data_IF_753330213959
#
_entry.id   IF_753330213959
#
_cell.length_a   1.000
_cell.length_b   1.000
_cell.length_c   1.000
_cell.angle_alpha   90.00
_cell.angle_beta   90.00
_cell.angle_gamma   90.00
#
_symmetry.space_group_name_H-M   'P 1'
#
loop_
_entity.id
_entity.type
_entity.pdbx_description
1 polymer ?
#
# COMPACT_ATOMS: atom_id res chain seq x y z
N UNK A 1 6.92 -8.60 9.46
CA UNK A 1 7.19 -8.87 7.79
C UNK A 1 8.61 -9.42 7.48
N UNK A 2 7.98 -10.42 6.07
CA UNK A 2 9.08 -11.71 5.88
C UNK A 2 10.12 -10.15 5.62
N UNK A 3 11.09 -11.36 4.88
CA UNK A 3 12.10 -10.73 4.08
C UNK A 3 12.11 -10.56 2.53
N UNK A 4 11.13 -10.84 2.29
CA UNK A 4 10.57 -11.13 1.11
C UNK A 4 9.50 -12.60 0.95
N UNK A 5 8.54 -12.51 -0.60
CA UNK A 5 8.05 -13.53 -0.80
C UNK A 5 7.78 -13.84 -2.40
N UNK A 6 7.19 -14.86 -2.35
CA UNK A 6 6.82 -15.56 -4.27
C UNK A 6 5.79 -16.30 -4.02
N UNK A 7 5.24 -16.33 -5.53
CA UNK A 7 4.26 -17.88 -5.13
C UNK A 7 5.03 -18.68 -5.81
N UNK A 8 4.43 -19.93 -5.21
CA UNK A 8 5.24 -21.27 -5.61
C UNK A 8 4.53 -22.39 -5.35
N UNK A 9 4.68 -23.71 -5.24
CA UNK A 9 4.14 -24.84 -5.04
C UNK A 9 4.77 -25.54 -3.96
N UNK A 10 3.75 -25.99 -3.42
CA UNK A 10 4.16 -27.43 -1.90
C UNK A 10 3.54 -28.42 -2.35
N UNK A 11 3.87 -29.49 -2.23
CA UNK A 11 3.04 -31.22 -2.57
C UNK A 11 2.21 -30.74 -3.65
N UNK A 12 2.57 -30.31 -4.94
CA UNK A 12 1.66 -29.62 -5.46
C UNK A 12 0.54 -29.00 -5.26
N UNK A 13 0.65 -28.41 -4.78
CA UNK A 13 -0.65 -27.27 -3.92
C UNK A 13 0.07 -25.56 -3.78
N UNK A 14 -0.92 -24.82 -4.63
CA UNK A 14 -0.37 -23.70 -4.20
C UNK A 14 -0.08 -23.35 -3.20
N UNK A 15 1.08 -22.40 -3.13
CA UNK A 15 1.75 -21.72 -1.68
C UNK A 15 2.49 -20.35 -2.06
N UNK A 16 2.53 -19.59 -1.22
CA UNK A 16 3.00 -18.31 -0.74
C UNK A 16 4.69 -18.94 -0.11
N UNK A 17 5.80 -18.56 -0.50
CA UNK A 17 7.16 -18.95 -0.08
C UNK A 17 7.59 -17.64 0.38
N UNK A 18 7.56 -17.69 1.60
CA UNK A 18 8.00 -17.16 2.58
C UNK A 18 9.67 -16.74 2.95
N UNK A 19 10.61 -15.90 3.18
CA UNK A 19 11.72 -15.78 3.41
C UNK A 19 11.66 -15.18 5.50
N UNK A 20 11.93 -15.48 6.33
CA UNK A 20 12.00 -15.07 7.68
C UNK A 20 13.66 -14.97 7.85
N UNK A 21 13.60 -13.70 8.58
CA UNK A 21 14.77 -13.61 9.76
C UNK A 21 14.86 -14.45 10.98
N UNK A 22 15.93 -14.24 11.59
CA UNK A 22 15.86 -14.72 13.25
C UNK A 22 14.56 -13.35 13.90
N UNK A 23 14.92 -12.50 13.70
CA UNK A 23 14.47 -11.09 14.54
C UNK A 23 12.70 -10.97 14.24
N UNK A 24 12.60 -11.39 12.74
CA UNK A 24 11.17 -11.78 12.60
C UNK A 24 10.43 -12.83 13.31
N UNK A 25 10.98 -13.99 13.39
CA UNK A 25 10.39 -15.27 14.35
C UNK A 25 10.66 -14.39 15.75
N UNK A 26 11.63 -14.00 16.13
CA UNK A 26 11.39 -13.19 17.54
C UNK A 26 10.11 -12.09 18.22
N UNK A 27 10.17 -11.97 16.99
CA UNK A 27 8.85 -10.81 17.04
C UNK A 27 7.69 -11.72 17.02
N UNK A 28 7.09 -12.41 16.11
CA UNK A 28 6.30 -12.69 15.81
C UNK A 28 6.60 -14.50 15.93
N UNK A 29 6.36 -14.65 17.01
CA UNK A 29 6.89 -16.53 18.13
C UNK A 29 5.81 -17.18 17.37
N UNK A 30 4.36 -16.81 17.54
CA UNK A 30 3.27 -17.59 16.76
C UNK A 30 2.92 -17.77 15.65
N UNK A 31 3.81 -17.03 14.65
CA UNK A 31 3.33 -16.62 13.34
C UNK A 31 2.51 -15.94 12.93
N UNK A 32 1.68 -15.36 13.64
CA UNK A 32 0.41 -15.10 13.36
C UNK A 32 0.28 -13.65 12.42
N UNK A 33 1.33 -12.39 12.44
CA UNK A 33 1.84 -11.34 11.52
C UNK A 33 1.86 -12.00 9.91
N UNK A 34 2.54 -13.24 10.45
CA UNK A 34 3.26 -14.14 9.12
C UNK A 34 2.08 -14.56 8.24
N UNK A 35 1.19 -14.80 9.06
CA UNK A 35 0.01 -15.74 8.40
C UNK A 35 -0.81 -14.92 8.07
N UNK A 36 -1.17 -13.80 8.35
CA UNK A 36 -2.29 -12.83 8.31
C UNK A 36 -1.42 -12.38 6.56
N UNK A 37 -0.37 -12.00 6.63
CA UNK A 37 0.43 -11.61 5.14
C UNK A 37 0.64 -12.48 4.40
N UNK A 38 0.74 -13.80 4.55
CA UNK A 38 0.58 -15.03 3.60
C UNK A 38 -0.61 -15.18 3.35
N UNK A 39 -1.45 -15.16 4.13
CA UNK A 39 -3.08 -15.03 3.99
C UNK A 39 -3.68 -13.55 2.98
N UNK A 40 -3.19 -12.70 3.09
CA UNK A 40 -3.11 -11.76 1.98
C UNK A 40 -2.47 -11.72 0.82
N UNK A 41 -1.23 -12.10 0.74
CA UNK A 41 -0.55 -12.22 -0.64
C UNK A 41 -1.33 -13.43 -1.36
N UNK A 42 -1.42 -14.98 -0.86
CA UNK A 42 -1.98 -15.63 -1.52
C UNK A 42 -3.46 -15.06 -2.06
N UNK A 43 -4.65 -13.91 -1.89
CA UNK A 43 -5.31 -13.63 -2.69
C UNK A 43 -5.19 -13.62 -3.56
N UNK A 44 -4.09 -11.86 -3.67
CA UNK A 44 -3.65 -11.61 -5.11
C UNK A 44 -3.25 -12.57 -6.07
N UNK A 45 -2.45 -13.75 -5.43
CA UNK A 45 -1.76 -14.57 -6.26
C UNK A 45 -2.83 -15.60 -7.16
N UNK A 46 -3.55 -16.45 -6.38
CA UNK A 46 -4.56 -17.18 -6.97
C UNK A 46 -5.91 -16.76 -6.58
N UNK A 47 -6.39 -15.87 -6.02
CA UNK A 47 -7.65 -15.61 -5.63
C UNK A 47 -8.72 -14.49 -6.78
N UNK A 48 -7.40 -13.06 -7.11
CA UNK A 48 -7.62 -12.13 -8.08
C UNK A 48 -6.82 -12.25 -9.27
N UNK A 49 -6.48 -13.62 -9.83
CA UNK A 49 -6.04 -13.82 -10.85
C UNK A 49 -6.85 -13.30 -12.75
N UNK A 50 -8.25 -13.35 -11.96
CA UNK A 50 -9.21 -12.35 -12.81
C UNK A 50 -9.47 -11.10 -12.72
N UNK A 51 -8.86 -10.52 -11.80
CA UNK A 51 -9.20 -9.06 -11.73
C UNK A 51 -7.91 -8.51 -12.85
N UNK A 52 -9.27 -7.37 -13.84
CA UNK A 52 -8.11 -6.53 -14.74
C UNK A 52 -6.85 -6.20 -14.10
N UNK A 53 -5.95 -5.81 -15.20
CA UNK A 53 -4.57 -5.44 -14.52
C UNK A 53 -5.25 -4.05 -14.24
N UNK A 54 -4.08 -3.25 -13.45
CA UNK A 54 -4.20 -1.86 -12.93
C UNK A 54 -4.27 -1.36 -14.52
N UNK A 55 -5.25 -0.30 -14.78
CA UNK A 55 -4.88 0.65 -15.87
C UNK A 55 -3.93 1.87 -15.30
N UNK A 56 -3.76 2.64 -16.59
CA UNK A 56 -2.52 3.37 -16.79
C UNK A 56 -3.29 4.81 -15.86
N UNK A 57 -2.82 4.84 -14.68
CA UNK A 57 -2.80 5.99 -13.91
C UNK A 57 -3.97 5.79 -12.81
N UNK A 58 -3.96 4.35 -12.84
CA UNK A 58 -4.38 3.33 -11.70
C UNK A 58 -3.33 3.55 -10.59
N UNK A 59 -3.43 3.74 -9.21
CA UNK A 59 -2.58 2.90 -8.91
C UNK A 59 -2.37 3.42 -7.04
N UNK A 60 -1.18 3.06 -6.65
CA UNK A 60 -1.11 3.60 -5.59
C UNK A 60 -0.85 5.15 -4.79
N UNK A 61 -0.17 5.53 -5.85
CA UNK A 61 0.33 6.71 -5.43
C UNK A 61 -0.61 8.03 -5.62
N UNK A 62 -0.27 8.60 -4.82
CA UNK A 62 -1.74 9.88 -4.70
C UNK A 62 -0.34 10.96 -4.90
N UNK A 63 -1.53 12.38 -5.40
CA UNK A 63 -0.74 13.62 -5.29
C UNK A 63 -0.27 14.36 -4.41
N UNK A 64 1.14 14.48 -4.57
CA UNK A 64 1.80 15.80 -3.42
C UNK A 64 2.01 16.83 -4.02
N UNK A 65 0.67 17.84 -2.88
CA UNK A 65 0.70 18.03 -1.31
C UNK A 65 -0.40 17.19 -1.50
N UNK A 66 -0.49 15.77 -0.02
CA UNK A 66 -2.05 15.53 0.28
C UNK A 66 -2.76 16.58 0.59
N UNK A 67 -4.32 16.16 -0.14
CA UNK A 67 -5.48 17.04 0.26
C UNK A 67 -6.14 16.31 0.94
N UNK A 68 -6.83 17.73 2.17
CA UNK A 68 -7.19 17.29 3.33
C UNK A 68 -8.68 17.04 3.05
N UNK A 69 -9.58 17.60 1.76
CA UNK A 69 -11.01 17.02 2.05
C UNK A 69 -11.28 15.77 1.40
N UNK A 70 -10.47 15.18 0.37
CA UNK A 70 -10.79 13.37 -0.09
C UNK A 70 -10.44 12.56 0.82
N UNK A 71 -9.32 12.53 1.96
CA UNK A 71 -9.08 12.40 3.12
C UNK A 71 -10.02 12.32 4.35
N UNK A 72 -10.86 13.16 4.27
CA UNK A 72 -11.51 13.82 5.12
C UNK A 72 -13.13 13.02 4.75
N UNK A 73 -13.50 12.89 3.73
CA UNK A 73 -14.56 12.45 2.68
C UNK A 73 -14.44 10.83 3.24
N UNK A 74 -13.27 10.29 3.10
CA UNK A 74 -12.65 8.88 3.34
C UNK A 74 -12.80 8.20 4.71
N UNK A 75 -12.45 9.42 5.44
CA UNK A 75 -12.49 9.04 6.80
C UNK A 75 -14.00 9.02 7.47
N UNK A 76 -14.70 9.73 6.88
CA UNK A 76 -16.08 10.04 7.36
C UNK A 76 -17.01 8.81 6.58
N UNK A 77 -16.21 8.32 5.80
CA UNK A 77 -16.82 6.69 4.97
C UNK A 77 -16.68 5.30 6.18
N UNK A 78 -15.30 5.85 6.51
CA UNK A 78 -14.53 4.68 7.13
C UNK A 78 -15.57 4.70 8.69
N UNK A 79 -15.55 6.55 9.32
CA UNK A 79 -16.09 6.52 10.42
C UNK A 79 -17.88 5.47 10.61
N UNK A 80 -18.39 6.12 9.95
CA UNK A 80 -19.80 5.71 9.48
C UNK A 80 -20.06 4.32 9.15
N UNK A 81 -19.02 3.41 8.35
CA UNK A 81 -18.95 2.32 8.44
C UNK A 81 -18.94 1.19 10.17
N UNK A 82 -17.84 1.98 10.70
CA UNK A 82 -17.36 1.11 12.12
C UNK A 82 -18.82 1.73 13.34
N UNK A 83 -19.43 2.80 12.58
CA UNK A 83 -20.54 3.25 13.12
C UNK A 83 -21.75 1.85 12.87
N UNK A 84 -21.86 1.56 12.27
CA UNK A 84 -23.29 0.48 11.63
C UNK A 84 -22.69 -0.82 12.08
N UNK A 85 -21.42 -1.04 12.33
CA UNK A 85 -21.10 -2.33 13.01
C UNK A 85 -20.98 -2.18 14.58
N UNK A 86 -20.83 -1.49 15.23
CA UNK A 86 -21.09 -1.02 16.34
C UNK A 86 -22.79 -0.94 16.93
N UNK A 87 -23.08 -0.26 15.79
CA UNK A 87 -24.76 0.25 16.45
C UNK A 87 -25.48 -0.41 15.81
N UNK A 88 -25.61 -1.63 15.76
CA UNK A 88 -26.44 -2.58 14.69
C UNK A 88 -27.92 -2.28 15.03
N UNK A 89 -28.40 -1.65 16.03
CA UNK A 89 -29.85 -1.42 15.83
C UNK A 89 -30.68 0.25 15.34
N UNK A 90 -29.19 0.69 14.88
CA UNK A 90 -28.74 1.79 13.98
C UNK A 90 -28.21 1.66 12.78
N UNK A 91 -28.03 0.61 12.30
CA UNK A 91 -27.02 0.73 11.44
C UNK A 91 -27.14 1.31 10.06
N UNK A 92 -28.56 1.22 10.03
CA UNK A 92 -28.88 1.75 8.20
C UNK A 92 -28.44 3.16 8.38
N UNK A 93 -28.94 3.54 9.26
CA UNK A 93 -28.75 5.41 9.68
C UNK A 93 -27.48 5.80 9.31
N UNK A 94 -26.62 5.07 9.79
CA UNK A 94 -24.77 5.52 9.70
C UNK A 94 -24.95 4.69 8.15
N UNK A 95 -25.58 3.44 7.54
CA UNK A 95 -24.99 3.19 6.18
C UNK A 95 -25.52 4.13 5.51
N UNK A 96 -26.89 5.30 5.80
CA UNK A 96 -27.40 6.24 4.84
C UNK A 96 -26.07 6.86 4.83
N UNK A 97 -25.27 7.38 6.21
CA UNK A 97 -24.55 8.59 5.82
C UNK A 97 -23.42 8.25 5.43
N UNK A 98 -22.60 6.88 5.65
CA UNK A 98 -21.77 6.47 4.73
C UNK A 98 -21.45 6.81 3.01
N UNK A 99 -23.11 6.06 2.43
CA UNK A 99 -23.20 7.00 1.20
C UNK A 99 -23.64 8.18 0.74
N UNK A 100 -23.88 9.39 2.10
CA UNK A 100 -23.67 10.55 1.40
C UNK A 100 -22.33 10.66 1.56
N UNK A 101 -21.54 10.33 2.40
CA UNK A 101 -19.95 10.75 1.69
C UNK A 101 -19.34 10.14 0.91
N UNK A 102 -19.72 9.02 0.52
CA UNK A 102 -19.46 8.32 -0.41
C UNK A 102 -20.02 8.77 -1.55
N UNK A 103 -21.00 8.97 -1.94
CA UNK A 103 -21.37 10.21 -2.97
C UNK A 103 -20.48 11.54 -3.18
N UNK A 104 -20.68 12.06 -1.67
CA UNK A 104 -19.78 13.37 -1.80
C UNK A 104 -18.26 13.31 -2.59
N UNK A 105 -17.92 12.04 -2.39
CA UNK A 105 -16.14 11.69 -2.46
C UNK A 105 -16.22 11.42 -4.23
N UNK A 106 -17.16 10.52 -4.79
CA UNK A 106 -17.10 10.28 -6.23
C UNK A 106 -17.59 11.39 -6.70
N UNK A 107 -18.36 12.35 -6.78
CA UNK A 107 -19.02 14.24 -7.10
C UNK A 107 -18.06 14.78 -7.02
N UNK A 108 -17.27 15.23 -5.72
CA UNK A 108 -16.28 16.23 -5.66
C UNK A 108 -14.55 15.82 -5.88
N UNK A 109 -14.35 14.31 -5.89
CA UNK A 109 -12.77 14.15 -6.58
C UNK A 109 -12.79 12.51 -7.38
N UNK A 110 -13.05 12.55 -9.00
CA UNK A 110 -14.09 11.46 -9.60
C UNK A 110 -12.70 10.78 -10.33
N UNK A 111 -11.70 11.69 -10.38
CA UNK A 111 -10.77 11.05 -10.93
C UNK A 111 -9.39 9.95 -9.77
N UNK A 112 -9.57 10.91 -8.67
CA UNK A 112 -9.21 10.09 -7.36
C UNK A 112 -10.10 8.84 -7.08
N UNK A 113 -11.04 9.48 -7.49
CA UNK A 113 -11.95 7.82 -7.00
C UNK A 113 -11.76 6.99 -7.98
N UNK A 114 -11.64 6.67 -9.26
CA UNK A 114 -11.14 6.22 -10.38
C UNK A 114 -10.14 5.50 -9.96
N UNK A 115 -8.79 6.49 -9.85
CA UNK A 115 -7.32 6.25 -9.75
C UNK A 115 -6.79 5.06 -8.59
N UNK A 116 -7.93 5.14 -7.45
CA UNK A 116 -7.71 4.42 -6.37
C UNK A 116 -8.65 3.10 -6.08
N UNK A 117 -9.82 2.93 -7.18
CA UNK A 117 -10.57 1.93 -7.16
C UNK A 117 -9.93 0.63 -7.63
N UNK A 118 -9.07 0.54 -8.70
CA UNK A 118 -8.44 -0.71 -8.69
C UNK A 118 -7.61 -1.32 -7.11
N UNK A 119 -7.11 -0.43 -6.17
CA UNK A 119 -6.75 -0.25 -4.72
C UNK A 119 -7.66 -0.90 -3.95
N UNK A 120 -8.60 0.03 -4.16
CA UNK A 120 -10.10 -0.47 -2.97
C UNK A 120 -10.61 -1.71 -3.45
N UNK A 121 -10.60 -2.66 -4.09
CA UNK A 121 -10.79 -3.81 -5.12
C UNK A 121 -9.85 -4.84 -4.35
N UNK A 122 -8.71 -4.43 -5.03
CA UNK A 122 -7.81 -5.34 -4.86
C UNK A 122 -7.01 -5.84 -3.43
N UNK A 123 -6.63 -4.60 -2.77
CA UNK A 123 -6.49 -4.60 -0.95
C UNK A 123 -7.49 -4.68 0.14
N UNK A 124 -8.64 -3.78 -0.23
CA UNK A 124 -9.85 -4.22 0.35
C UNK A 124 -10.21 -5.10 0.58
N UNK A 125 -10.46 -6.27 -0.61
CA UNK A 125 -10.80 -7.43 -0.48
C UNK A 125 -9.61 -8.59 0.09
N UNK A 126 -8.44 -7.70 0.07
CA UNK A 126 -7.32 -9.22 0.38
C UNK A 126 -6.71 -8.66 2.34
N UNK A 127 -7.50 -7.39 2.26
CA UNK A 127 -7.48 -6.98 3.82
C UNK A 127 -8.70 -7.90 4.76
N UNK A 128 -9.67 -7.72 3.90
CA UNK A 128 -11.09 -8.78 4.49
C UNK A 128 -10.75 -10.04 4.90
N UNK A 129 -10.07 -10.66 3.14
CA UNK A 129 -9.80 -12.73 3.33
C UNK A 129 -8.59 -12.86 4.57
N UNK A 130 -7.57 -11.61 4.74
CA UNK A 130 -6.55 -12.32 5.81
C UNK A 130 -6.78 -12.26 7.18
N UNK A 131 -7.91 -10.93 7.84
CA UNK A 131 -8.50 -10.88 9.11
C UNK A 131 -9.61 -12.17 8.95
N UNK A 132 -9.92 -12.30 8.08
CA UNK A 132 -11.28 -13.51 8.05
C UNK A 132 -10.63 -14.81 8.26
N UNK A 133 -9.31 -14.78 7.81
CA UNK A 133 -8.44 -16.02 8.15
C UNK A 133 -8.06 -16.19 9.35
N UNK A 134 -7.62 -15.50 10.21
CA UNK A 134 -7.22 -15.53 11.61
C UNK A 134 -8.42 -15.95 12.46
N UNK A 135 -9.81 -15.78 12.17
CA UNK A 135 -10.49 -16.15 12.77
C UNK A 135 -11.28 -17.32 12.77
N UNK A 136 -11.33 -18.06 11.28
CA UNK A 136 -11.75 -19.18 10.93
C UNK A 136 -10.98 -20.43 11.23
N UNK A 137 -9.82 -19.90 11.88
CA UNK A 137 -8.82 -20.80 12.34
C UNK A 137 -9.28 -21.17 13.66
N UNK A 138 -10.24 -20.84 14.43
CA UNK A 138 -10.91 -20.42 15.77
C UNK A 138 -12.38 -21.78 15.16
N UNK A 139 -12.21 -22.35 16.29
CA UNK A 139 -13.88 -23.62 16.46
C UNK A 139 -14.67 -22.26 17.49
N UNK A 140 -15.21 -21.58 16.63
CA UNK A 140 -16.13 -20.40 17.62
C UNK A 140 -17.67 -20.37 16.60
N UNK A 141 -18.74 -19.97 17.61
CA UNK A 141 -19.90 -19.56 17.02
C UNK A 141 -19.90 -18.48 16.46
N UNK A 142 -20.80 -18.04 15.35
CA UNK A 142 -21.07 -17.16 14.53
C UNK A 142 -21.24 -15.75 15.59
N UNK A 143 -21.47 -15.64 16.89
CA UNK A 143 -21.59 -14.38 17.41
C UNK A 143 -20.58 -14.62 18.02
N UNK A 144 -19.23 -15.05 18.98
CA UNK A 144 -17.85 -14.86 18.76
C UNK A 144 -17.23 -14.16 17.62
N UNK A 145 -17.64 -15.04 16.34
CA UNK A 145 -16.65 -14.53 14.87
C UNK A 145 -17.18 -13.14 14.97
N UNK A 146 -17.99 -12.93 14.84
CA UNK A 146 -18.72 -10.78 15.26
C UNK A 146 -17.76 -9.99 16.24
N UNK A 147 -17.83 -10.97 17.29
CA UNK A 147 -16.92 -9.89 18.53
C UNK A 147 -15.55 -10.28 17.47
N UNK A 148 -14.92 -11.03 17.27
CA UNK A 148 -13.66 -11.33 16.75
C UNK A 148 -13.38 -10.50 15.68
N UNK A 149 -14.41 -10.13 14.46
CA UNK A 149 -14.09 -8.94 13.41
C UNK A 149 -14.12 -7.98 14.19
N UNK A 150 -15.23 -7.24 15.13
CA UNK A 150 -15.18 -5.74 15.68
C UNK A 150 -13.13 -5.77 16.38
N UNK A 151 -12.84 -6.71 17.24
CA UNK A 151 -11.66 -6.31 17.45
C UNK A 151 -10.59 -6.11 16.33
N UNK A 152 -10.35 -6.62 15.73
CA UNK A 152 -9.59 -6.38 14.57
C UNK A 152 -9.83 -4.79 13.31
N UNK A 153 -10.75 -4.20 14.01
CA UNK A 153 -11.21 -2.98 13.52
C UNK A 153 -10.19 -1.75 14.21
N UNK A 154 -9.55 -1.10 13.16
CA UNK A 154 -8.89 0.06 13.75
C UNK A 154 -9.43 1.03 14.13
N UNK A 155 -10.04 1.41 15.26
CA UNK A 155 -10.64 2.48 15.63
C UNK A 155 -9.42 3.38 16.04
N UNK A 156 -10.91 4.76 15.77
CA UNK A 156 -9.53 6.27 16.35
C UNK A 156 -7.95 6.64 15.11
N UNK A 157 -8.07 5.85 14.40
CA UNK A 157 -6.87 5.89 13.46
C UNK A 157 -7.35 7.19 12.09
N UNK A 158 -6.54 7.77 11.70
CA UNK A 158 -6.40 8.40 10.87
C UNK A 158 -5.42 7.76 9.69
N UNK A 159 -5.91 7.34 8.53
CA UNK A 159 -5.27 6.90 7.58
C UNK A 159 -4.36 7.92 6.73
N UNK A 160 -3.30 8.54 6.37
CA UNK A 160 -2.96 9.49 6.01
C UNK A 160 -2.32 9.42 4.32
N UNK A 161 -3.18 8.25 3.76
CA UNK A 161 -2.82 7.62 2.18
C UNK A 161 -3.92 6.91 1.70
N UNK A 162 -4.38 7.00 0.50
CA UNK A 162 -5.40 6.76 0.00
C UNK A 162 -5.51 5.03 0.10
N UNK A 163 -4.61 4.29 -0.56
CA UNK A 163 -4.01 3.10 -0.52
C UNK A 163 -4.33 2.69 1.09
N UNK A 164 -3.74 3.25 2.66
CA UNK A 164 -3.83 2.32 3.58
C UNK A 164 -5.41 2.20 4.22
N UNK A 165 -5.95 3.70 3.63
CA UNK A 165 -7.80 3.67 3.55
C UNK A 165 -8.16 2.61 3.20
N UNK A 166 -7.64 2.01 1.57
CA UNK A 166 -8.21 1.07 0.96
C UNK A 166 -8.87 -0.50 1.84
N UNK A 167 -7.49 -0.39 2.34
CA UNK A 167 -7.32 -1.89 3.10
C UNK A 167 -8.66 -1.59 4.21
N UNK A 168 -8.75 -0.69 5.23
CA UNK A 168 -9.68 -0.17 6.35
C UNK A 168 -11.40 -0.24 5.90
N UNK A 169 -11.50 0.39 4.83
CA UNK A 169 -12.55 0.40 4.63
C UNK A 169 -12.83 -0.54 3.85
N UNK A 170 -12.57 -0.99 2.83
CA UNK A 170 -12.18 -2.48 2.44
C UNK A 170 -13.12 -3.37 3.29
N UNK A 171 -12.29 -3.78 4.57
CA UNK A 171 -12.33 -4.56 5.80
C UNK A 171 -13.90 -4.56 6.25
N UNK A 172 -14.10 -3.28 6.22
CA UNK A 172 -15.43 -3.00 7.57
C UNK A 172 -17.00 -3.00 6.62
N UNK A 173 -16.46 -2.76 5.25
CA UNK A 173 -17.27 -2.94 3.80
C UNK A 173 -17.42 -4.49 3.89
N UNK A 174 -16.49 -5.01 3.88
CA UNK A 174 -16.71 -6.65 3.48
C UNK A 174 -17.52 -7.27 5.11
N UNK A 175 -17.26 -6.86 6.13
CA UNK A 175 -18.32 -7.50 7.27
C UNK A 175 -19.79 -6.55 7.19
N UNK A 176 -19.98 -5.93 6.39
CA UNK A 176 -21.46 -5.32 6.60
C UNK A 176 -22.16 -6.13 5.75
N UNK A 177 -21.34 -6.61 4.09
CA UNK A 177 -21.64 -7.11 3.21
C UNK A 177 -22.32 -8.23 3.51
N UNK A 178 -21.33 -8.94 4.29
CA UNK A 178 -21.71 -10.78 5.19
C UNK A 178 -23.02 -10.41 5.66
N UNK A 179 -23.65 -9.32 6.29
CA UNK A 179 -24.60 -9.02 7.07
C UNK A 179 -26.06 -8.81 6.00
N UNK A 180 -25.65 -7.92 5.25
CA UNK A 180 -26.40 -7.13 4.25
C UNK A 180 -26.85 -7.72 2.52
N UNK A 181 -26.03 -8.18 2.39
CA UNK A 181 -25.92 -9.08 1.23
C UNK A 181 -24.80 -10.41 0.95
N UNK A 182 -25.53 -11.34 2.04
CA UNK A 182 -24.65 -12.50 2.19
C UNK A 182 -24.33 -13.49 0.79
N UNK A 183 -24.60 -13.34 -0.19
CA UNK A 183 -24.07 -13.50 -1.15
C UNK A 183 -23.03 -12.70 -2.62
N UNK A 184 -22.43 -11.50 -1.58
CA UNK A 184 -21.90 -10.81 -2.13
C UNK A 184 -20.58 -11.41 -2.98
N UNK A 185 -20.42 -12.46 -2.28
CA UNK A 185 -18.51 -12.89 -2.59
C UNK A 185 -18.80 -13.63 -3.87
N UNK A 186 -19.81 -14.88 -4.18
CA UNK A 186 -20.04 -15.55 -5.32
C UNK A 186 -19.77 -14.65 -6.61
N UNK A 187 -19.75 -13.38 -6.78
CA UNK A 187 -20.07 -11.99 -7.99
C UNK A 187 -18.76 -10.82 -7.43
N UNK A 188 -18.46 -11.02 -6.67
CA UNK A 188 -17.92 -9.72 -6.37
C UNK A 188 -16.63 -9.53 -7.25
N UNK A 189 -15.74 -10.33 -7.60
CA UNK A 189 -14.69 -9.79 -8.11
C UNK A 189 -14.72 -9.41 -9.70
N UNK A 190 -16.15 -9.74 -10.30
CA UNK A 190 -16.59 -9.61 -11.43
C UNK A 190 -17.57 -8.83 -11.76
N UNK A 191 -18.18 -8.11 -10.55
CA UNK A 191 -18.66 -6.78 -10.65
C UNK A 191 -17.79 -5.55 -11.09
N UNK A 192 -16.61 -5.54 -10.55
CA UNK A 192 -16.02 -4.56 -10.58
C UNK A 192 -16.18 -3.08 -10.40
N UNK A 193 -16.62 -3.61 -9.02
CA UNK A 193 -17.44 -2.46 -7.74
C UNK A 193 -16.09 -2.90 -6.35
N UNK A 194 -15.71 -1.66 -6.01
CA UNK A 194 -15.50 -1.06 -4.70
C UNK A 194 -16.04 -2.55 -3.60
N UNK A 195 -15.31 -2.31 -2.53
CA UNK A 195 -16.33 -2.90 -1.51
C UNK A 195 -17.06 -1.95 -1.16
N UNK A 196 -16.51 -0.83 -1.01
CA UNK A 196 -17.69 0.22 -0.66
C UNK A 196 -18.80 0.97 -1.79
N UNK A 197 -18.59 0.61 -2.93
CA UNK A 197 -19.95 0.60 -3.87
C UNK A 197 -20.87 -0.45 -4.07
N UNK A 198 -20.32 -1.84 -3.74
CA UNK A 198 -21.15 -3.17 -3.80
C UNK A 198 -22.11 -2.55 -2.29
N UNK A 199 -21.64 -2.46 -0.91
CA UNK A 199 -22.56 -2.15 -0.12
C UNK A 199 -23.53 -0.87 0.18
N UNK A 200 -22.43 0.26 -0.32
CA UNK A 200 -23.33 2.06 -0.42
C UNK A 200 -24.43 1.99 -1.36
N UNK A 201 -23.71 1.53 -2.84
CA UNK A 201 -24.08 2.39 -3.98
C UNK A 201 -26.08 2.44 -4.51
N UNK A 202 -26.90 1.24 -3.86
CA UNK A 202 -28.14 1.24 -3.95
C UNK A 202 -28.73 2.41 -2.25
N UNK A 203 -28.40 2.27 -1.45
CA UNK A 203 -28.36 3.10 -0.21
C UNK A 203 -28.60 4.40 -0.11
N UNK A 204 -30.25 5.21 -0.11
CA UNK A 204 -30.08 6.40 -0.16
C UNK A 204 -29.83 7.05 0.89
N UNK A 205 -28.67 8.43 0.48
CA UNK A 205 -27.35 9.21 1.14
C UNK A 205 -28.75 10.18 2.62
N UNK A 206 -27.95 10.12 3.52
CA UNK A 206 -28.41 10.61 4.57
C UNK A 206 -27.37 11.88 4.86
N UNK A 207 -27.76 13.25 4.59
CA UNK A 207 -26.92 14.10 4.99
C UNK A 207 -26.29 14.13 6.18
N UNK A 208 -25.06 14.64 6.58
CA UNK A 208 -24.40 14.10 7.77
C UNK A 208 -23.20 15.75 7.65
N UNK A 209 -23.42 16.54 8.70
CA UNK A 209 -22.28 17.40 9.12
C UNK A 209 -20.67 16.47 9.27
N UNK A 210 -19.56 16.97 9.22
CA UNK A 210 -17.98 16.48 9.46
C UNK A 210 -18.45 16.39 10.91
N UNK A 211 -17.82 14.91 11.34
CA UNK A 211 -17.44 14.85 12.95
C UNK A 211 -16.57 15.68 13.74
N UNK A 212 -16.92 16.39 14.15
CA UNK A 212 -15.71 17.64 14.45
C UNK A 212 -14.33 17.40 14.96
N UNK A 213 -14.29 15.95 15.88
CA UNK A 213 -12.94 15.31 15.87
C UNK A 213 -12.44 14.75 15.24
N UNK A 214 -13.45 13.95 14.08
CA UNK A 214 -12.35 13.09 12.67
C UNK A 214 -11.54 14.48 11.97
N UNK A 215 -12.75 15.43 11.62
CA UNK A 215 -12.02 16.56 10.77
C UNK A 215 -11.08 17.37 11.34
N UNK A 216 -11.00 17.40 12.81
CA UNK A 216 -9.60 17.85 13.17
C UNK A 216 -8.42 16.83 13.45
N UNK A 217 -8.94 15.28 13.37
CA UNK A 217 -7.85 14.73 13.37
C UNK A 217 -7.15 14.35 12.41
N UNK A 218 -7.64 14.51 11.11
CA UNK A 218 -7.73 14.58 9.66
C UNK A 218 -6.56 15.35 9.11
N UNK A 219 -7.14 17.01 9.91
CA UNK A 219 -6.50 18.48 9.58
C UNK A 219 -4.88 17.95 10.21
N UNK A 220 -4.94 17.26 11.26
CA UNK A 220 -3.42 17.42 12.06
C UNK A 220 -2.24 16.18 11.68
N UNK A 221 -2.77 15.03 11.25
CA UNK A 221 -2.37 13.94 10.58
C UNK A 221 -1.97 14.53 9.37
N UNK A 222 -2.90 15.01 8.29
CA UNK A 222 -2.53 15.21 7.18
C UNK A 222 -1.40 16.28 7.09
N UNK A 223 -1.20 17.32 7.50
CA UNK A 223 -0.35 18.43 7.93
C UNK A 223 1.24 17.53 8.63
N UNK A 224 1.23 16.78 9.41
CA UNK A 224 2.16 16.14 9.95
C UNK A 224 2.73 15.13 8.56
N UNK A 225 2.05 14.67 8.17
CA UNK A 225 2.14 14.00 6.62
C UNK A 225 3.05 14.31 5.47
N UNK A 226 2.45 15.87 5.53
CA UNK A 226 2.62 16.33 4.38
C UNK A 226 3.98 17.14 4.79
N UNK A 227 4.41 17.43 6.34
CA UNK A 227 6.01 18.05 6.65
C UNK A 227 6.81 16.97 6.72
N UNK A 228 6.82 15.64 6.50
CA UNK A 228 7.40 14.51 6.29
C UNK A 228 7.65 14.12 5.38
N UNK A 229 6.80 14.11 4.59
CA UNK A 229 6.78 13.51 2.87
C UNK A 229 7.63 15.31 2.77
N UNK A 230 7.62 16.58 2.93
CA UNK A 230 8.56 17.78 2.32
C UNK A 230 10.08 16.93 2.50
N UNK A 231 10.23 16.52 3.68
CA UNK A 231 11.19 16.28 3.83
C UNK A 231 12.42 14.87 3.47
N UNK A 232 11.11 14.17 3.06
CA UNK A 232 11.35 13.22 2.29
C UNK A 232 11.62 13.16 0.44
N UNK A 233 10.94 13.98 0.59
CA UNK A 233 11.10 14.03 -1.12
C UNK A 233 12.67 15.07 -1.53
N UNK A 234 12.96 16.43 -0.33
CA UNK A 234 14.08 16.96 -0.60
C UNK A 234 15.54 16.28 -0.95
N UNK A 235 15.71 15.22 -1.13
CA UNK A 235 17.02 14.59 -1.73
C UNK A 235 16.73 14.49 -2.95
N UNK A 236 15.11 14.10 -3.66
CA UNK A 236 15.26 13.88 -5.33
C UNK A 236 14.99 15.34 -5.62
N UNK A 237 14.39 16.39 -4.84
CA UNK A 237 14.20 17.59 -5.71
C UNK A 237 15.83 18.38 -5.80
N UNK A 238 16.50 17.89 -4.47
CA UNK A 238 18.17 18.33 -4.74
C UNK A 238 18.79 17.86 -5.96
N UNK A 239 18.74 16.33 -6.04
CA UNK A 239 19.41 15.21 -7.20
C UNK A 239 18.87 16.10 -8.35
N UNK A 240 17.53 16.56 -8.68
CA UNK A 240 16.80 16.96 -10.04
C UNK A 240 17.38 18.41 -10.33
N UNK A 241 17.78 19.00 -9.15
CA UNK A 241 18.34 20.50 -9.68
C UNK A 241 19.82 20.17 -9.71
N UNK A 242 20.29 19.75 -9.31
CA UNK A 242 21.99 19.58 -9.08
C UNK A 242 22.12 18.19 -10.40
N UNK A 243 22.49 18.18 -11.19
CA UNK A 243 22.90 17.26 -12.26
C UNK A 243 24.46 16.81 -11.78
N UNK A 244 25.15 17.45 -11.41
CA UNK A 244 26.39 16.54 -10.53
C UNK A 244 25.95 15.44 -9.90
N UNK A 245 24.67 15.46 -9.12
CA UNK A 245 24.85 14.32 -8.42
C UNK A 245 23.95 13.36 -9.32
N UNK A 246 24.74 12.05 -8.99
CA UNK A 246 24.82 10.94 -9.89
C UNK A 246 23.35 9.81 -9.53
N UNK A 247 22.86 9.13 -10.58
CA UNK A 247 21.54 8.39 -10.34
C UNK A 247 22.47 7.16 -10.30
N UNK A 248 21.89 5.67 -9.51
CA UNK A 248 21.68 4.33 -9.53
C UNK A 248 20.00 4.03 -9.81
N UNK A 249 20.43 3.39 -11.10
CA UNK A 249 19.01 2.76 -11.62
C UNK A 249 18.99 1.17 -11.29
N UNK A 250 17.96 0.55 -10.86
CA UNK A 250 17.83 -0.99 -10.64
C UNK A 250 16.76 -0.90 -11.30
N UNK A 251 17.09 -2.04 -12.15
CA UNK A 251 15.67 -3.32 -12.64
C UNK A 251 15.19 -4.08 -11.94
N UNK A 252 13.88 -3.79 -11.51
CA UNK A 252 13.16 -4.54 -10.21
C UNK A 252 12.77 -6.01 -10.98
N UNK A 253 12.61 -6.23 -12.11
CA UNK A 253 12.52 -7.44 -12.77
C UNK A 253 13.82 -8.06 -13.05
N UNK A 254 14.84 -7.62 -12.81
CA UNK A 254 16.11 -8.70 -13.09
C UNK A 254 17.17 -8.89 -11.83
N UNK A 255 16.00 -8.44 -10.49
CA UNK A 255 16.97 -8.43 -8.76
C UNK A 255 16.56 -9.20 -8.05
N UNK A 256 16.56 -10.21 -7.88
CA UNK A 256 15.50 -11.05 -6.53
C UNK A 256 16.00 -10.31 -5.34
N UNK A 257 15.17 -10.12 -4.69
CA UNK A 257 14.68 -9.48 -3.50
C UNK A 257 13.34 -8.97 -3.17
N UNK A 258 13.13 -8.20 -1.99
CA UNK A 258 12.16 -7.89 -1.42
C UNK A 258 11.90 -5.91 -1.50
N UNK A 259 10.97 -5.30 -1.66
CA UNK A 259 10.75 -4.24 -2.04
C UNK A 259 9.82 -3.27 -1.19
N UNK A 260 9.39 -2.16 -0.48
CA UNK A 260 8.36 -2.18 -0.21
C UNK A 260 8.14 -0.06 0.22
N UNK A 261 7.70 0.47 0.91
CA UNK A 261 7.52 1.67 1.06
C UNK A 261 6.48 1.98 2.09
N UNK A 262 6.58 3.24 2.52
CA UNK A 262 5.83 3.81 3.55
C UNK A 262 4.51 4.79 2.55
N UNK A 263 5.13 5.48 2.02
CA UNK A 263 3.82 6.45 0.88
C UNK A 263 4.59 6.42 -0.26
N UNK A 264 3.58 6.11 -1.65
CA UNK A 264 3.56 6.28 -2.73
C UNK A 264 2.71 7.90 -3.21
N UNK A 265 3.56 8.74 -3.93
CA UNK A 265 3.48 9.91 -4.13
C UNK A 265 3.07 10.14 -5.43
N UNK A 266 2.77 11.41 -5.93
CA UNK A 266 3.31 11.72 -7.53
C UNK A 266 3.73 13.27 -7.05
N UNK A 267 4.57 13.51 -7.84
CA UNK A 267 5.51 14.86 -7.33
C UNK A 267 5.91 15.09 -8.73
N UNK A 268 5.82 16.48 -8.86
CA UNK A 268 6.47 17.31 -10.34
C UNK A 268 6.21 15.84 -11.75
N UNK A 269 5.46 15.10 -11.79
CA UNK A 269 5.15 13.86 -12.58
C UNK A 269 6.22 12.90 -12.23
N UNK A 270 6.32 12.44 -11.11
CA UNK A 270 6.91 11.56 -11.10
C UNK A 270 6.62 10.78 -9.93
N UNK A 271 6.42 9.60 -10.20
CA UNK A 271 6.12 8.66 -8.56
C UNK A 271 7.25 8.56 -8.16
N UNK A 272 6.91 9.37 -6.86
CA UNK A 272 8.01 8.38 -5.32
C UNK A 272 7.51 7.92 -4.38
N UNK A 273 8.62 6.83 -4.04
CA UNK A 273 8.06 6.18 -2.98
C UNK A 273 9.16 6.90 -1.50
N UNK A 274 8.64 7.04 -0.76
CA UNK A 274 9.27 7.45 0.10
C UNK A 274 9.60 6.34 1.39
N UNK A 275 10.47 6.25 2.30
CA UNK A 275 10.52 5.28 3.27
C UNK A 275 10.59 4.32 2.55
N UNK A 276 11.32 3.70 1.74
CA UNK A 276 11.54 2.75 0.71
C UNK A 276 13.04 1.69 1.32
N UNK A 277 12.59 0.70 1.31
CA UNK A 277 13.53 -0.17 1.68
C UNK A 277 13.31 -1.43 0.71
N UNK A 278 14.69 -2.10 0.46
CA UNK A 278 14.91 -2.95 -0.40
C UNK A 278 16.46 -3.76 -0.30
N UNK A 279 16.61 -5.08 -0.36
CA UNK A 279 17.90 -5.71 -0.63
C UNK A 279 17.68 -6.71 -1.64
N UNK A 280 18.67 -6.01 -2.27
CA UNK A 280 18.97 -6.74 -3.96
C UNK A 280 20.41 -7.56 -3.79
N UNK A 281 20.27 -8.49 -4.09
CA UNK A 281 21.49 -9.17 -4.72
C UNK A 281 21.47 -9.46 -6.74
N UNK A 282 23.25 -9.38 -7.09
CA UNK A 282 23.68 -9.18 -7.99
C UNK A 282 24.53 -10.35 -7.83
N UNK A 283 25.38 -10.46 -9.23
CA UNK A 283 26.57 -11.10 -9.10
C UNK A 283 27.75 -10.59 -8.22
N UNK A 284 27.99 -10.95 -7.16
CA UNK A 284 29.05 -10.71 -6.58
C UNK A 284 28.86 -9.44 -5.40
N UNK A 285 27.56 -9.22 -5.29
CA UNK A 285 27.29 -8.03 -4.60
C UNK A 285 26.17 -7.59 -4.24
N UNK A 286 25.83 -6.86 -3.43
CA UNK A 286 24.46 -6.19 -2.66
C UNK A 286 24.35 -5.34 -2.81
N UNK A 287 22.86 -4.60 -2.50
CA UNK A 287 22.31 -3.06 -2.13
C UNK A 287 20.86 -3.31 -1.00
N UNK A 288 21.65 -2.69 -0.36
CA UNK A 288 20.41 -2.66 0.76
C UNK A 288 19.86 -1.15 0.84
N UNK A 289 18.51 -0.83 1.00
CA UNK A 289 18.34 0.20 1.50
C UNK A 289 17.37 0.14 2.30
N UNK A 290 17.38 1.72 3.32
CA UNK A 290 16.54 1.79 4.11
C UNK A 290 15.95 2.84 4.25
N UNK A 291 14.93 3.21 4.60
CA UNK A 291 14.26 4.45 4.88
C UNK A 291 14.60 5.95 3.62
N UNK A 292 14.75 5.25 2.54
CA UNK A 292 15.40 6.13 1.40
C UNK A 292 14.18 6.66 0.34
N UNK A 293 13.88 7.65 -0.18
CA UNK A 293 12.89 8.05 -1.16
C UNK A 293 13.72 7.78 -2.30
N UNK A 294 12.59 7.13 -3.46
CA UNK A 294 13.04 6.79 -4.60
C UNK A 294 12.08 7.21 -5.45
N UNK A 295 12.46 7.72 -7.17
CA UNK A 295 11.66 7.76 -8.12
C UNK A 295 10.82 6.16 -8.63
N UNK A 296 10.57 6.20 -8.68
CA UNK A 296 9.63 4.37 -9.49
C UNK A 296 9.43 4.77 -11.06
N UNK A 297 9.60 3.77 -11.49
CA UNK A 297 9.03 4.21 -13.10
C UNK A 297 9.13 3.01 -13.85
N UNK A 298 8.14 2.04 -13.77
CA UNK A 298 7.64 0.75 -14.47
C UNK A 298 9.08 -0.39 -13.71
N UNK A 299 9.25 -0.98 -14.40
CA UNK A 299 9.96 -2.07 -13.89
C UNK A 299 11.39 -1.55 -12.77
N UNK A 300 11.90 -0.42 -12.86
CA UNK A 300 13.32 0.52 -12.05
C UNK A 300 12.14 1.53 -10.95
N UNK A 301 13.66 1.76 -10.45
CA UNK A 301 14.15 2.51 -9.14
C UNK A 301 15.09 2.88 -9.23
N UNK A 302 14.96 4.53 -9.47
CA UNK A 302 15.95 5.23 -9.23
C UNK A 302 15.98 6.05 -8.06
N UNK A 303 17.69 5.80 -8.00
CA UNK A 303 17.75 6.42 -6.56
C UNK A 303 19.22 7.75 -6.67
N UNK A 304 18.91 8.71 -6.09
CA UNK A 304 19.90 9.40 -5.97
C UNK A 304 21.06 9.09 -5.05
N UNK A 305 22.66 9.12 -5.39
CA UNK A 305 23.57 8.77 -4.81
C UNK A 305 24.38 10.04 -4.51
N UNK A 306 25.01 9.87 -3.20
CA UNK A 306 25.96 11.09 -2.93
C UNK A 306 26.89 11.59 -4.23
N UNK A 307 27.39 12.96 -4.03
CA UNK A 307 27.55 13.66 -5.18
C UNK A 307 28.83 12.95 -5.36
N UNK A 308 29.69 12.77 -4.78
CA UNK A 308 31.41 11.99 -4.42
C UNK A 308 31.37 10.32 -5.07
N UNK A 309 29.89 10.13 -5.02
CA UNK A 309 30.06 8.88 -5.56
C UNK A 309 30.82 8.20 -6.63
N UNK A 310 32.31 6.99 -6.71
CA UNK A 310 32.91 6.82 -7.47
C UNK A 310 33.00 5.50 -7.33
N UNK A 311 32.70 4.67 -8.91
CA UNK A 311 33.33 3.72 -9.40
C UNK A 311 34.57 2.87 -9.31
N UNK A 312 34.60 1.69 -8.85
CA UNK A 312 35.99 1.41 -9.48
C UNK A 312 36.01 -0.11 -9.75
N UNK A 313 36.19 -0.23 -10.81
CA UNK A 313 36.81 -1.55 -12.24
C UNK A 313 35.24 -1.93 -11.99
N UNK A 314 34.35 -0.83 -12.36
CA UNK A 314 32.89 -1.63 -12.59
C UNK A 314 31.56 -1.97 -11.12
N UNK A 315 32.83 -1.55 -10.31
CA UNK A 315 32.04 -1.84 -9.07
C UNK A 315 31.87 -0.87 -7.76
N UNK A 316 30.37 -0.15 -6.86
CA UNK A 316 29.97 0.43 -6.46
C UNK A 316 29.75 -0.24 -5.39
N UNK A 317 30.55 0.45 -4.35
CA UNK A 317 30.65 0.56 -3.25
C UNK A 317 30.20 1.79 -2.30
N UNK A 318 28.92 1.55 -1.14
CA UNK A 318 28.65 2.69 -0.52
C UNK A 318 28.16 2.72 0.96
N UNK A 319 28.74 3.19 1.83
CA UNK A 319 28.35 2.94 3.08
C UNK A 319 27.55 3.90 4.04
N UNK A 320 26.47 4.19 4.19
CA UNK A 320 26.18 5.16 5.11
C UNK A 320 24.50 4.51 5.93
N UNK A 321 23.45 5.55 6.44
CA UNK A 321 23.02 5.41 7.41
C UNK A 321 21.89 4.87 6.94
N UNK A 322 21.44 5.08 5.48
CA UNK A 322 20.10 4.56 4.93
C UNK A 322 20.51 3.70 3.51
N UNK A 323 21.63 3.04 3.24
CA UNK A 323 22.05 2.73 2.32
C UNK A 323 23.55 2.07 2.08
N UNK A 324 23.32 0.72 1.94
CA UNK A 324 24.59 -0.17 1.99
C UNK A 324 24.55 -0.91 0.84
N UNK A 325 25.94 -0.37 -0.23
CA UNK A 325 26.14 -0.79 -1.51
C UNK A 325 27.15 -1.62 -1.55
N UNK A 326 27.51 -2.94 -1.41
CA UNK A 326 28.62 -4.20 -1.38
C UNK A 326 29.01 -4.66 -2.70
N UNK A 327 29.83 -4.06 -3.82
CA UNK A 327 30.84 -4.72 -4.25
C UNK A 327 29.32 -4.91 -5.93
N UNK A 328 28.61 -3.96 -5.87
CA UNK A 328 27.30 -4.06 -7.04
C UNK A 328 28.12 -3.82 -7.94
N UNK A 329 27.75 -4.36 -9.14
CA UNK A 329 28.02 -4.47 -10.59
C UNK A 329 27.31 -3.40 -11.29
N UNK A 330 28.23 -2.72 -12.03
CA UNK A 330 27.18 -1.21 -12.62
C UNK A 330 27.73 -1.09 -13.82
N UNK A 331 27.25 -0.67 -14.50
CA UNK A 331 27.42 -0.06 -16.05
C UNK A 331 27.53 1.78 -15.54
N UNK A 332 28.32 2.19 -16.14
CA UNK A 332 28.05 3.85 -16.36
C UNK A 332 27.67 4.01 -17.65
N UNK A 333 26.89 5.50 -17.60
CA UNK A 333 26.32 5.72 -18.50
C UNK A 333 25.84 7.36 -18.29
N UNK A 334 25.58 8.36 -19.52
CA UNK A 334 24.71 9.55 -18.80
C UNK A 334 23.51 9.79 -19.58
N UNK A 335 22.84 9.95 -18.95
CA UNK A 335 21.23 10.55 -19.15
C UNK A 335 21.30 11.52 -20.48
N UNK A 336 20.15 11.80 -20.86
CA UNK A 336 19.88 12.75 -22.26
C UNK A 336 20.70 14.34 -21.24
N UNK A 337 20.52 14.53 -20.16
CA UNK A 337 21.11 15.66 -19.23
C UNK A 337 22.34 15.93 -18.85
N UNK A 338 23.39 14.87 -19.82
CA UNK A 338 24.85 14.77 -19.07
C UNK A 338 24.77 14.54 -17.62
N UNK A 339 23.78 13.70 -16.93
CA UNK A 339 24.44 13.51 -15.62
C UNK A 339 25.11 11.91 -15.45
N UNK A 340 25.23 11.52 -14.59
CA UNK A 340 25.96 9.95 -14.32
C UNK A 340 25.23 9.05 -14.19
N UNK A 341 24.95 8.00 -14.56
CA UNK A 341 23.86 7.51 -14.46
C UNK A 341 24.57 5.83 -14.03
N UNK A 342 24.41 5.68 -13.29
CA UNK A 342 24.96 3.50 -13.10
C UNK A 342 23.89 2.67 -13.16
N UNK A 343 24.06 1.54 -13.53
CA UNK A 343 22.93 0.96 -14.00
C UNK A 343 23.27 -0.61 -13.43
N UNK A 344 22.30 -1.23 -12.60
CA UNK A 344 22.90 -2.16 -11.81
C UNK A 344 22.63 -3.31 -12.68
N UNK A 345 23.44 -4.50 -13.17
CA UNK A 345 23.59 -5.89 -13.87
C UNK A 345 22.96 -6.83 -12.93
N UNK A 346 22.17 -7.15 -13.57
CA UNK A 346 21.31 -8.24 -13.06
C UNK A 346 22.25 -9.64 -12.96
N UNK A 347 21.94 -10.29 -12.44
CA UNK A 347 21.93 -11.95 -12.26
C UNK A 347 20.94 -12.85 -13.44
N UNK A 348 21.56 -13.00 -14.71
CA UNK A 348 21.25 -13.54 -15.78
C UNK A 348 21.01 -15.21 -15.78
#
# INVERSE_FOLDING_TARGET
>A
MPGGYSPGSLEGRSAILLSTSKETREKDADASELYRFASHELVHFYHQEDLAPESEGEGRAQDYPLQTRPRLLRQMIYHNLVQAVDNEGESDKFLRRAAYWHNQWKTEFPEEYKAVAWTDIAEGHARYVENLATIETKNITSEQRRDEEKKLIQRDTVFGAADVESYEIGYVAGILLDVKKPDWKEHFLRSNKTPADALLGEINPLEENPNPQVEKSVKEDLKATNDDLAKAIEPIDNAEADKTIPYLIVDTSKVKGSYGGKNFIRHRGKEITTGFFASYQSKGGSADFQDFSVITKENHIIVPLPKDTQVKNGRLNIENESMRIKNLEVTETRDNESRLVYRATAEN
#
